data_IF_038150740785
#
_entry.id   IF_038150740785
#
_cell.length_a   1.000
_cell.length_b   1.000
_cell.length_c   1.000
_cell.angle_alpha   90.00
_cell.angle_beta   90.00
_cell.angle_gamma   90.00
#
_symmetry.space_group_name_H-M   'P 1'
#
loop_
_entity.id
_entity.type
_entity.pdbx_description
1 polymer ?
#
# COMPACT_ATOMS: atom_id res chain seq x y z
N UNK A 1 10.61 -14.42 20.62
CA UNK A 1 9.87 -15.32 21.45
C UNK A 1 8.49 -14.94 21.68
N UNK A 2 7.58 -14.60 21.54
CA UNK A 2 5.91 -13.97 21.59
C UNK A 2 5.33 -15.74 22.53
N UNK A 3 5.64 -15.11 23.61
CA UNK A 3 4.85 -16.53 24.68
C UNK A 3 3.23 -15.95 25.08
N UNK A 4 2.77 -16.95 24.21
CA UNK A 4 1.24 -17.45 24.58
C UNK A 4 0.30 -15.99 24.26
N UNK A 5 -0.60 -16.42 23.31
CA UNK A 5 -1.81 -15.31 22.52
C UNK A 5 -2.64 -14.73 23.32
N UNK A 6 -2.82 -13.42 24.18
CA UNK A 6 -3.98 -13.60 24.50
C UNK A 6 -5.75 -14.00 24.12
N UNK A 7 -5.76 -14.94 24.92
CA UNK A 7 -7.46 -15.72 24.62
C UNK A 7 -8.44 -15.11 24.26
N UNK A 8 -8.69 -13.97 25.70
CA UNK A 8 -9.62 -13.11 25.97
C UNK A 8 -9.57 -11.42 24.82
N UNK A 9 -8.97 -11.30 23.93
CA UNK A 9 -9.06 -9.88 23.51
C UNK A 9 -9.90 -10.04 22.44
N UNK A 10 -11.03 -8.76 22.37
CA UNK A 10 -11.63 -8.73 21.18
C UNK A 10 -10.70 -9.12 19.85
N UNK A 11 -11.54 -8.63 19.14
CA UNK A 11 -10.71 -8.94 17.32
C UNK A 11 -10.91 -7.52 16.71
N UNK A 12 -12.00 -6.79 16.86
CA UNK A 12 -11.97 -5.67 16.28
C UNK A 12 -12.10 -4.97 18.05
N UNK A 13 -11.57 -3.13 17.81
CA UNK A 13 -11.96 -2.57 18.74
C UNK A 13 -13.18 -1.52 18.59
N UNK A 14 -14.29 -2.22 19.20
CA UNK A 14 -15.69 -1.55 18.42
C UNK A 14 -16.05 -0.67 19.89
N UNK A 15 -16.74 -0.22 20.17
CA UNK A 15 -17.62 0.25 21.29
C UNK A 15 -18.86 -0.23 20.96
N UNK A 16 -19.31 -0.65 20.15
CA UNK A 16 -20.65 -1.83 20.24
C UNK A 16 -20.78 -2.91 20.80
N UNK A 17 -21.78 -4.32 20.71
CA UNK A 17 -21.36 -5.72 21.15
C UNK A 17 -21.32 -6.50 19.41
N UNK A 18 -20.31 -7.31 20.21
CA UNK A 18 -20.60 -8.18 18.80
C UNK A 18 -21.92 -8.36 17.74
N UNK A 19 -23.12 -9.04 18.74
CA UNK A 19 -24.03 -8.76 18.13
C UNK A 19 -24.80 -8.09 16.98
N UNK A 20 -24.71 -6.56 17.92
CA UNK A 20 -25.13 -5.06 17.17
C UNK A 20 -24.20 -5.16 15.76
N UNK A 21 -22.96 -5.23 15.64
CA UNK A 21 -21.56 -5.15 14.86
C UNK A 21 -22.31 -6.21 13.41
N UNK A 22 -22.47 -7.35 14.21
CA UNK A 22 -22.71 -8.42 12.90
C UNK A 22 -24.51 -8.63 12.50
N UNK A 23 -25.07 -8.04 13.20
CA UNK A 23 -26.36 -7.09 12.66
C UNK A 23 -25.83 -6.43 11.20
N UNK A 24 -25.49 -5.49 11.57
CA UNK A 24 -25.10 -4.14 10.33
C UNK A 24 -24.34 -4.61 9.54
N UNK A 25 -22.73 -5.36 9.81
CA UNK A 25 -22.19 -6.00 8.53
C UNK A 25 -23.18 -6.66 7.67
N UNK A 26 -24.02 -7.72 8.32
CA UNK A 26 -24.40 -8.45 7.39
C UNK A 26 -25.52 -7.81 6.76
N UNK A 27 -26.24 -6.98 6.95
CA UNK A 27 -27.15 -6.19 6.36
C UNK A 27 -26.14 -5.13 5.18
N UNK A 28 -25.22 -5.17 5.31
CA UNK A 28 -24.40 -4.03 4.49
C UNK A 28 -23.88 -5.08 3.50
N UNK A 29 -23.19 -6.39 3.50
CA UNK A 29 -23.04 -7.16 2.41
C UNK A 29 -23.79 -8.09 1.64
N UNK A 30 -25.06 -8.23 2.24
CA UNK A 30 -26.51 -8.84 1.38
C UNK A 30 -26.70 -8.10 0.36
N UNK A 31 -26.78 -6.44 0.54
CA UNK A 31 -26.71 -5.69 0.01
C UNK A 31 -25.36 -4.93 -0.51
N UNK A 32 -25.11 -4.88 -1.65
CA UNK A 32 -23.71 -4.39 -1.69
C UNK A 32 -24.21 -2.48 -2.40
N UNK A 33 -25.11 -2.36 -2.58
CA UNK A 33 -25.48 -0.76 -2.87
C UNK A 33 -25.50 0.10 -1.52
N UNK A 34 -26.00 -0.92 -0.56
CA UNK A 34 -26.49 -0.27 1.32
C UNK A 34 -25.54 0.69 1.50
N UNK A 35 -25.96 2.08 2.09
CA UNK A 35 -25.21 3.14 2.62
C UNK A 35 -24.67 2.50 3.74
N UNK A 36 -23.14 3.04 4.13
CA UNK A 36 -21.89 1.95 5.12
C UNK A 36 -21.72 3.05 6.25
N UNK A 37 -22.62 4.46 6.36
CA UNK A 37 -22.65 5.60 7.20
C UNK A 37 -22.24 5.03 8.43
N UNK A 38 -23.51 3.79 8.97
CA UNK A 38 -23.29 3.62 9.82
C UNK A 38 -22.43 2.50 10.60
N UNK A 39 -21.62 1.48 9.45
CA UNK A 39 -20.76 0.44 9.83
C UNK A 39 -19.44 0.99 9.85
N UNK A 40 -19.25 2.08 9.25
CA UNK A 40 -18.45 3.00 9.14
C UNK A 40 -18.22 4.14 10.69
N UNK A 41 -18.99 4.44 11.52
CA UNK A 41 -19.29 4.82 12.63
C UNK A 41 -19.53 3.80 13.33
N UNK A 42 -19.52 2.46 13.32
CA UNK A 42 -19.13 1.35 14.25
C UNK A 42 -17.52 1.26 14.82
N UNK A 43 -17.12 1.57 13.10
CA UNK A 43 -15.36 0.81 12.71
C UNK A 43 -14.53 2.05 13.33
N UNK A 44 -14.80 3.28 13.19
CA UNK A 44 -13.93 4.15 13.61
C UNK A 44 -13.30 3.98 14.80
N UNK A 45 -13.35 3.42 16.41
CA UNK A 45 -12.76 3.28 16.79
C UNK A 45 -11.36 2.23 16.68
N UNK A 46 -11.60 1.01 15.68
CA UNK A 46 -10.42 0.22 14.72
C UNK A 46 -9.87 0.86 13.83
N UNK A 47 -9.95 1.84 13.62
CA UNK A 47 -9.03 2.74 12.80
C UNK A 47 -8.43 3.31 13.25
N UNK A 48 -8.79 4.18 14.34
CA UNK A 48 -7.84 4.92 15.57
C UNK A 48 -6.99 3.65 15.70
N UNK A 49 -7.13 3.04 16.17
CA UNK A 49 -6.65 1.79 16.67
C UNK A 49 -5.35 1.51 16.02
N UNK A 50 -5.81 1.18 14.99
CA UNK A 50 -4.74 0.73 13.84
C UNK A 50 -3.86 2.06 13.35
N UNK A 51 -4.21 3.11 13.23
CA UNK A 51 -3.26 4.21 12.49
C UNK A 51 -2.50 4.54 13.88
N UNK A 52 -2.52 4.22 15.09
CA UNK A 52 -1.30 4.18 16.31
C UNK A 52 -1.01 3.14 16.42
N UNK A 53 -1.59 1.72 15.58
CA UNK A 53 -0.25 0.78 16.08
C UNK A 53 0.82 0.71 14.63
N UNK A 54 0.32 1.14 13.41
CA UNK A 54 1.42 1.13 12.60
C UNK A 54 1.78 2.90 12.85
N UNK A 55 1.67 3.43 13.17
CA UNK A 55 2.59 5.05 13.41
C UNK A 55 3.34 5.07 14.24
N UNK A 56 2.50 4.59 15.69
CA UNK A 56 3.65 4.82 16.87
C UNK A 56 4.85 2.94 17.47
N UNK A 57 4.89 2.54 16.36
CA UNK A 57 5.44 1.17 16.71
C UNK A 57 4.73 0.65 17.74
N UNK A 58 3.68 0.77 18.56
CA UNK A 58 4.14 0.25 19.78
C UNK A 58 2.70 -0.63 20.36
N UNK A 59 3.38 -2.09 19.35
CA UNK A 59 1.95 -2.84 18.93
C UNK A 59 2.10 -3.93 19.81
N UNK A 60 3.12 -4.32 20.89
CA UNK A 60 3.49 -5.33 21.69
C UNK A 60 2.67 -6.45 22.08
N UNK A 61 1.20 -5.98 21.98
CA UNK A 61 0.30 -7.14 22.80
C UNK A 61 -0.63 -7.24 21.79
N UNK A 62 -0.88 -6.87 20.47
CA UNK A 62 -1.96 -6.89 19.90
C UNK A 62 -1.97 -8.40 18.61
N UNK A 63 -2.59 -8.85 18.65
CA UNK A 63 -2.35 -10.27 17.80
C UNK A 63 -2.48 -9.76 16.47
N UNK A 64 -3.36 -9.06 16.06
CA UNK A 64 -4.03 -8.65 14.20
C UNK A 64 -2.13 -8.05 14.17
N UNK A 65 -2.02 -7.21 14.75
CA UNK A 65 -0.67 -6.09 14.18
C UNK A 65 0.55 -7.58 14.61
N UNK A 66 0.46 -8.29 15.69
CA UNK A 66 1.95 -9.02 15.50
C UNK A 66 1.75 -10.08 14.53
N UNK A 67 1.04 -10.50 14.13
CA UNK A 67 0.46 -11.43 12.71
C UNK A 67 0.64 -10.72 11.65
N UNK A 68 0.38 -9.53 11.39
CA UNK A 68 0.55 -8.72 10.14
C UNK A 68 2.09 -8.52 10.26
N UNK A 69 2.88 -8.07 10.71
CA UNK A 69 4.40 -8.50 11.13
C UNK A 69 4.89 -9.24 10.57
N UNK A 70 4.98 -10.60 11.33
CA UNK A 70 5.34 -11.84 10.69
C UNK A 70 4.78 -12.27 8.85
N UNK A 71 3.34 -11.95 8.74
CA UNK A 71 3.31 -12.11 7.26
C UNK A 71 3.89 -10.97 6.29
N UNK A 72 4.44 -9.65 6.70
CA UNK A 72 5.62 -8.76 5.85
C UNK A 72 6.78 -9.42 6.39
N UNK A 73 7.28 -10.23 7.18
CA UNK A 73 9.22 -10.58 7.25
C UNK A 73 8.75 -11.33 8.59
N UNK A 74 10.06 -12.06 8.23
CA UNK A 74 10.20 -13.23 9.80
C UNK A 74 11.30 -12.84 10.43
N UNK A 75 12.06 -11.00 10.02
CA UNK A 75 12.46 -10.54 10.90
C UNK A 75 11.19 -9.35 11.67
N UNK A 76 11.50 -9.17 12.58
CA UNK A 76 10.82 -8.14 13.44
C UNK A 76 10.90 -6.64 12.65
N UNK A 77 12.35 -6.70 13.22
CA UNK A 77 13.38 -5.32 12.63
C UNK A 77 12.92 -4.95 11.09
N UNK A 78 12.87 -5.61 10.23
CA UNK A 78 12.69 -5.98 9.09
C UNK A 78 10.83 -5.68 8.76
N UNK A 79 9.96 -6.38 9.45
CA UNK A 79 8.93 -5.96 9.56
C UNK A 79 8.18 -4.74 9.69
N UNK A 80 8.84 -4.18 10.59
CA UNK A 80 8.53 -2.51 11.07
C UNK A 80 8.90 -1.38 10.32
N UNK A 81 10.36 -1.71 9.69
CA UNK A 81 10.62 -1.05 8.59
C UNK A 81 10.13 -0.72 7.59
N UNK A 82 9.65 -2.20 6.79
CA UNK A 82 8.71 -2.24 5.82
C UNK A 82 7.14 -1.47 5.90
N UNK A 83 6.77 -1.17 7.14
CA UNK A 83 5.56 -0.68 7.51
C UNK A 83 5.85 1.03 7.67
N UNK A 84 7.00 1.23 7.94
CA UNK A 84 7.19 2.69 8.16
C UNK A 84 7.49 3.28 6.51
N UNK A 85 7.89 2.56 5.79
CA UNK A 85 7.72 2.75 4.63
C UNK A 85 6.36 2.31 3.47
N UNK A 86 5.89 2.17 3.92
CA UNK A 86 4.27 2.14 3.60
C UNK A 86 3.52 3.78 4.16
N UNK A 87 3.51 3.75 5.38
CA UNK A 87 3.27 4.84 6.12
C UNK A 87 3.93 6.13 5.81
N UNK A 88 4.74 6.09 5.50
CA UNK A 88 5.37 7.42 5.20
C UNK A 88 4.82 7.40 3.50
N UNK A 89 4.98 6.51 2.89
CA UNK A 89 4.32 6.75 1.34
C UNK A 89 2.99 7.14 1.33
N UNK A 90 2.19 7.30 2.56
CA UNK A 90 0.56 7.64 2.23
C UNK A 90 0.67 9.07 2.83
N UNK A 91 1.54 9.05 3.91
CA UNK A 91 1.46 10.60 4.65
C UNK A 91 1.60 11.96 3.76
N UNK A 92 2.18 11.38 2.64
CA UNK A 92 2.00 12.33 1.66
C UNK A 92 1.06 13.08 0.65
N UNK A 93 0.16 12.11 0.82
CA UNK A 93 -0.99 12.16 0.08
C UNK A 93 -2.47 12.89 1.39
N UNK A 94 -2.37 11.53 2.20
CA UNK A 94 -3.77 11.24 2.89
C UNK A 94 -2.82 11.03 4.16
N UNK A 95 -4.06 10.80 5.29
CA UNK A 95 -3.91 9.81 6.88
C UNK A 95 -3.81 8.61 6.71
N UNK A 96 -2.96 7.92 7.05
CA UNK A 96 -3.26 6.45 7.27
C UNK A 96 -4.28 5.89 7.76
N UNK A 97 -5.11 6.37 9.17
CA UNK A 97 -6.82 6.37 9.05
C UNK A 97 -7.54 6.11 8.16
N UNK A 98 -7.26 7.06 6.72
CA UNK A 98 -8.38 7.65 5.54
C UNK A 98 -7.92 6.26 4.64
N UNK A 99 -6.74 5.73 4.88
CA UNK A 99 -6.20 4.84 4.13
C UNK A 99 -6.21 3.20 4.50
N UNK A 100 -6.38 3.45 5.76
CA UNK A 100 -7.23 1.50 6.40
C UNK A 100 -8.86 1.95 6.11
N UNK A 101 -9.34 3.37 6.48
CA UNK A 101 -10.66 3.22 5.78
C UNK A 101 -11.13 3.04 3.96
N UNK A 102 -10.18 3.45 3.60
CA UNK A 102 -10.44 2.64 2.12
C UNK A 102 -10.32 1.33 1.44
N UNK A 103 -9.50 0.81 2.79
CA UNK A 103 -9.25 -0.40 2.87
C UNK A 103 -10.31 -1.82 3.00
N UNK A 104 -10.77 -1.05 4.27
CA UNK A 104 -12.04 -1.46 4.99
C UNK A 104 -13.12 -1.52 3.33
N UNK A 105 -13.20 -0.15 3.31
CA UNK A 105 -14.64 -0.35 1.92
C UNK A 105 -14.01 -1.25 1.34
N UNK A 106 -12.97 -0.93 0.27
CA UNK A 106 -12.53 -1.64 -1.08
C UNK A 106 -12.99 -3.59 -0.25
N UNK A 107 -12.60 -3.97 0.66
CA UNK A 107 -12.27 -5.22 1.00
C UNK A 107 -14.20 -5.59 1.19
N UNK A 108 -14.69 -4.83 1.94
CA UNK A 108 -16.45 -4.97 2.32
C UNK A 108 -17.21 -5.05 1.05
N UNK A 109 -17.00 -4.34 -0.22
CA UNK A 109 -17.46 -4.51 -1.15
C UNK A 109 -17.30 -5.64 -2.26
N UNK A 110 -16.09 -6.11 -2.14
CA UNK A 110 -15.04 -7.35 -2.73
C UNK A 110 -15.59 -8.48 -1.79
N UNK A 111 -16.20 -8.92 -0.84
CA UNK A 111 -16.55 -9.60 0.19
C UNK A 111 -17.42 -10.34 -0.24
N UNK A 112 -17.59 -11.96 -0.76
CA UNK A 112 -18.12 -12.95 -1.18
C UNK A 112 -19.20 -13.69 -0.45
N UNK A 113 -18.52 -14.38 0.82
CA UNK A 113 -19.10 -15.03 1.24
C UNK A 113 -18.79 -15.17 2.81
N UNK A 114 -20.87 -14.91 3.49
CA UNK A 114 -20.36 -15.28 4.86
C UNK A 114 -21.13 -16.49 5.42
N UNK A 115 -20.26 -16.96 5.99
CA UNK A 115 -21.08 -18.14 6.88
C UNK A 115 -22.37 -17.81 7.75
N UNK A 116 -23.54 -18.10 7.41
CA UNK A 116 -24.58 -18.49 7.91
C UNK A 116 -24.85 -18.14 9.30
N UNK A 117 -24.08 -19.50 9.75
CA UNK A 117 -23.72 -19.94 11.17
C UNK A 117 -23.17 -19.57 11.63
N UNK A 118 -21.79 -18.41 11.15
CA UNK A 118 -21.04 -18.21 12.33
C UNK A 118 -21.78 -17.17 13.38
N UNK A 119 -21.42 -17.81 14.56
CA UNK A 119 -21.78 -16.77 15.78
C UNK A 119 -20.74 -15.10 15.48
N UNK A 120 -21.62 -13.99 16.71
CA UNK A 120 -20.97 -13.01 16.35
C UNK A 120 -19.81 -12.52 16.32
N UNK A 121 -19.09 -13.49 17.47
CA UNK A 121 -17.42 -13.10 17.63
C UNK A 121 -16.70 -13.67 16.20
N UNK A 122 -16.90 -14.92 15.55
CA UNK A 122 -16.68 -15.08 14.54
C UNK A 122 -17.04 -14.33 13.41
N UNK A 123 -17.45 -13.49 13.38
CA UNK A 123 -17.53 -12.87 12.11
C UNK A 123 -16.79 -11.76 12.63
N UNK A 124 -16.81 -11.09 13.84
CA UNK A 124 -15.41 -10.38 13.72
C UNK A 124 -14.01 -10.28 13.46
N UNK A 125 -13.44 -12.01 14.09
CA UNK A 125 -12.71 -11.84 13.98
C UNK A 125 -12.63 -12.40 12.06
N UNK A 126 -13.58 -12.80 11.19
CA UNK A 126 -13.44 -12.96 9.92
C UNK A 126 -13.16 -11.03 9.69
N UNK A 127 -13.76 -10.46 10.13
CA UNK A 127 -13.80 -9.38 9.53
C UNK A 127 -11.96 -8.66 9.74
N UNK A 128 -11.73 -8.62 10.89
CA UNK A 128 -10.48 -8.27 11.65
C UNK A 128 -9.15 -9.11 10.62
N UNK A 129 -9.31 -10.36 10.55
CA UNK A 129 -8.54 -10.83 9.83
C UNK A 129 -8.70 -10.24 8.37
N UNK A 130 -9.55 -10.24 7.66
CA UNK A 130 -10.31 -9.57 6.07
C UNK A 130 -9.38 -8.03 6.06
N UNK A 131 -10.16 -6.73 7.11
CA UNK A 131 -9.04 -5.78 6.55
C UNK A 131 -7.67 -6.16 7.25
N UNK A 132 -6.90 -6.63 8.03
CA UNK A 132 -5.13 -6.89 8.18
C UNK A 132 -5.12 -7.49 6.76
N UNK A 133 -5.54 -8.72 6.33
CA UNK A 133 -4.61 -8.96 5.19
C UNK A 133 -4.86 -7.54 3.85
N UNK A 134 -6.20 -6.95 3.83
CA UNK A 134 -5.80 -5.73 3.07
C UNK A 134 -4.92 -4.94 3.43
N UNK A 135 -4.45 -4.21 4.58
CA UNK A 135 -3.54 -3.94 5.10
C UNK A 135 -2.27 -4.33 4.51
N UNK A 136 -2.13 -5.64 4.64
CA UNK A 136 -0.54 -6.76 4.14
C UNK A 136 -0.40 -6.65 2.76
N UNK A 137 -1.89 -6.47 2.13
CA UNK A 137 -1.32 -6.43 0.69
C UNK A 137 -1.02 -4.95 -0.02
N UNK A 138 -1.87 -4.16 0.89
CA UNK A 138 -0.90 -2.37 0.37
C UNK A 138 -0.04 -2.54 0.61
N UNK A 139 0.75 -2.71 1.83
CA UNK A 139 1.99 -2.78 1.87
C UNK A 139 2.88 -3.57 0.89
N UNK A 140 2.32 -4.69 0.74
CA UNK A 140 2.79 -5.42 0.16
C UNK A 140 3.34 -4.84 -1.87
N UNK A 141 2.40 -4.62 -2.08
CA UNK A 141 2.36 -3.81 -3.01
C UNK A 141 3.10 -2.42 -3.62
N UNK A 142 3.00 -1.63 -1.88
CA UNK A 142 4.08 -0.70 -2.07
C UNK A 142 5.57 -1.08 -1.79
N UNK A 143 5.39 -2.48 -1.04
CA UNK A 143 7.18 -2.68 -1.24
C UNK A 143 7.69 -2.96 -2.50
N UNK A 144 6.50 -3.91 -3.46
CA UNK A 144 7.15 -4.10 -4.97
C UNK A 144 7.25 -3.41 -5.47
N UNK A 145 6.81 -2.20 -5.18
CA UNK A 145 6.87 -0.60 -6.17
C UNK A 145 8.51 -0.19 -5.60
N UNK A 146 8.77 0.32 -4.38
CA UNK A 146 10.05 0.07 -4.16
C UNK A 146 10.72 -0.14 -4.10
N UNK A 147 10.77 -1.86 -4.09
CA UNK A 147 11.76 -2.88 -4.31
C UNK A 147 12.01 -2.83 -6.04
N UNK A 148 11.12 -2.67 -6.86
CA UNK A 148 11.64 -2.79 -8.44
C UNK A 148 12.38 -1.86 -8.70
N UNK A 149 12.92 -0.73 -7.71
CA UNK A 149 13.18 0.28 -8.26
C UNK A 149 14.81 -0.05 -7.63
N UNK A 150 14.98 -1.32 -6.71
CA UNK A 150 16.15 -1.26 -5.94
C UNK A 150 17.38 -2.31 -6.59
N UNK A 151 16.68 -2.23 -8.01
CA UNK A 151 17.50 -3.48 -8.88
C UNK A 151 18.79 -2.70 -9.54
N UNK A 152 18.89 -1.43 -8.97
CA UNK A 152 20.26 -0.40 -9.38
C UNK A 152 20.74 -0.25 -8.05
N UNK A 153 21.34 -0.83 -8.17
CA UNK A 153 22.88 -0.94 -6.95
C UNK A 153 24.00 -0.60 -8.38
N UNK A 154 24.04 0.55 -8.25
CA UNK A 154 25.22 1.19 -9.28
C UNK A 154 26.48 0.51 -8.50
N UNK A 155 26.87 -0.14 -9.11
CA UNK A 155 27.96 -0.52 -8.34
C UNK A 155 29.21 0.52 -7.99
N UNK A 156 29.28 0.71 -6.94
CA UNK A 156 29.89 1.95 -6.24
C UNK A 156 31.18 1.82 -6.82
N UNK A 157 31.24 2.99 -7.81
CA UNK A 157 32.36 3.39 -8.35
C UNK A 157 32.93 4.35 -7.67
N UNK A 158 34.05 4.40 -7.10
CA UNK A 158 34.79 5.52 -5.98
C UNK A 158 34.46 6.97 -7.16
N UNK A 159 34.24 8.05 -6.73
CA UNK A 159 33.86 9.19 -7.55
C UNK A 159 32.58 10.08 -7.89
N UNK A 160 31.36 8.98 -7.47
CA UNK A 160 30.07 9.76 -7.71
C UNK A 160 29.37 9.60 -6.18
N UNK A 161 29.29 11.07 -5.87
CA UNK A 161 28.54 11.11 -5.26
C UNK A 161 27.18 11.40 -5.49
N UNK A 162 26.80 10.39 -4.69
CA UNK A 162 25.39 9.44 -4.64
C UNK A 162 24.29 11.04 -4.16
N UNK A 163 23.74 11.73 -5.28
CA UNK A 163 22.34 12.71 -4.87
C UNK A 163 21.50 12.09 -4.18
N UNK A 164 21.62 11.97 -2.72
CA UNK A 164 20.59 11.14 -2.41
C UNK A 164 19.09 12.32 -2.29
N UNK A 165 18.18 12.59 -3.23
CA UNK A 165 16.91 13.33 -3.47
C UNK A 165 15.70 12.96 -2.15
N UNK A 166 16.11 14.49 -1.81
CA UNK A 166 15.31 14.43 -0.23
C UNK A 166 13.73 14.30 -0.20
N UNK A 167 13.34 14.26 -1.28
CA UNK A 167 12.02 13.87 -1.81
C UNK A 167 12.07 12.49 -3.22
N UNK A 168 10.53 11.86 -2.68
CA UNK A 168 10.42 10.93 -3.98
C UNK A 168 10.44 12.03 -5.47
N UNK A 169 11.20 11.42 -6.37
CA UNK A 169 10.49 12.20 -8.02
C UNK A 169 9.29 11.77 -8.76
N UNK A 170 8.47 12.51 -8.87
CA UNK A 170 7.62 12.20 -10.01
C UNK A 170 7.08 11.11 -10.61
N UNK A 171 7.92 10.40 -10.56
CA UNK A 171 7.75 9.07 -11.48
C UNK A 171 6.60 8.25 -10.83
N UNK A 172 6.17 8.37 -9.33
CA UNK A 172 4.79 7.54 -9.03
C UNK A 172 3.45 8.60 -9.31
N UNK A 173 3.67 9.57 -9.81
CA UNK A 173 2.60 10.62 -10.28
C UNK A 173 2.15 9.96 -11.47
N UNK A 174 3.19 9.51 -12.29
CA UNK A 174 3.89 8.80 -13.58
C UNK A 174 2.90 7.71 -13.70
N UNK A 175 3.11 6.94 -12.46
CA UNK A 175 2.73 5.08 -12.31
C UNK A 175 1.07 5.40 -12.20
N UNK A 176 0.94 6.52 -10.89
CA UNK A 176 -0.44 6.75 -10.39
C UNK A 176 -1.78 7.20 -12.11
N UNK A 177 -0.99 7.43 -12.87
CA UNK A 177 -1.54 7.85 -14.50
C UNK A 177 -2.03 6.39 -15.08
N UNK A 178 -1.60 4.78 -14.76
CA UNK A 178 -1.88 3.90 -15.07
C UNK A 178 -1.18 3.85 -16.66
N UNK A 179 0.16 4.63 -16.62
CA UNK A 179 0.89 4.99 -17.82
C UNK A 179 1.57 3.69 -17.91
N UNK A 180 1.15 2.74 -18.55
CA UNK A 180 1.67 0.90 -18.76
C UNK A 180 3.11 1.68 -19.57
N UNK A 181 4.36 2.19 -19.35
CA UNK A 181 5.53 2.25 -19.56
C UNK A 181 5.96 1.13 -19.43
N UNK A 182 7.01 0.58 -20.25
CA UNK A 182 7.64 -0.65 -20.26
C UNK A 182 8.70 0.59 -19.53
N UNK A 183 9.63 -1.10 -19.10
CA UNK A 183 10.75 -0.22 -17.77
C UNK A 183 12.13 0.43 -19.21
N UNK A 184 11.98 0.14 -20.48
CA UNK A 184 12.72 0.78 -21.25
C UNK A 184 12.19 2.78 -21.35
N UNK A 185 10.84 3.02 -21.56
CA UNK A 185 10.13 3.91 -21.27
C UNK A 185 10.28 4.81 -20.24
N UNK A 186 10.18 4.26 -19.12
CA UNK A 186 10.15 4.85 -17.67
C UNK A 186 11.78 5.45 -17.65
N UNK A 187 12.82 4.76 -17.88
CA UNK A 187 14.17 4.89 -18.24
C UNK A 187 14.62 5.90 -18.94
N UNK A 188 13.76 6.39 -20.41
CA UNK A 188 14.05 6.87 -20.92
C UNK A 188 13.54 8.38 -20.07
N UNK A 189 12.21 7.87 -19.89
CA UNK A 189 11.30 9.57 -19.30
C UNK A 189 12.06 10.27 -17.79
N UNK A 190 12.72 9.70 -17.17
CA UNK A 190 13.70 9.42 -16.27
C UNK A 190 15.00 10.50 -16.63
N UNK A 191 15.43 9.87 -18.04
CA UNK A 191 16.40 10.78 -18.97
C UNK A 191 16.25 12.05 -18.95
N UNK A 192 15.07 12.51 -20.01
CA UNK A 192 14.55 13.47 -19.98
C UNK A 192 14.23 14.05 -18.85
N UNK A 193 13.52 14.14 -17.80
CA UNK A 193 13.65 14.93 -16.88
C UNK A 193 14.98 15.73 -15.76
N UNK A 194 15.65 15.01 -16.25
CA UNK A 194 17.38 15.16 -15.67
C UNK A 194 17.68 16.64 -16.43
N UNK A 195 17.29 16.98 -17.58
CA UNK A 195 17.85 17.79 -18.92
C UNK A 195 18.79 17.13 -19.47
N UNK A 196 18.76 15.52 -19.68
CA UNK A 196 19.84 15.37 -19.91
C UNK A 196 19.65 15.39 -21.69
N UNK A 197 20.32 16.31 -22.91
CA UNK A 197 20.13 15.94 -24.31
C UNK A 197 20.63 14.83 -24.90
N UNK A 198 19.09 15.09 -25.76
CA UNK A 198 19.80 13.98 -26.83
C UNK A 198 20.80 12.97 -27.05
N UNK A 199 21.95 13.89 -27.48
CA UNK A 199 23.65 13.26 -27.41
C UNK A 199 24.10 12.59 -25.83
N UNK A 200 23.84 12.88 -24.78
CA UNK A 200 24.06 12.33 -23.73
C UNK A 200 23.39 11.45 -23.38
N UNK A 201 21.78 11.20 -23.75
CA UNK A 201 20.69 10.14 -23.36
C UNK A 201 21.75 8.91 -24.82
N UNK A 202 22.38 9.40 -25.53
CA UNK A 202 22.34 8.21 -26.92
C UNK A 202 24.04 7.60 -26.26
N UNK A 203 24.60 8.38 -26.00
CA UNK A 203 26.30 7.95 -25.20
C UNK A 203 25.63 6.84 -24.08
N UNK A 204 24.76 7.51 -23.16
CA UNK A 204 24.41 6.39 -21.89
C UNK A 204 23.66 5.09 -21.98
N UNK A 205 22.83 5.39 -23.27
CA UNK A 205 21.65 4.33 -23.22
C UNK A 205 22.37 3.19 -24.80
N UNK A 206 23.59 3.21 -24.91
CA UNK A 206 24.19 3.14 -26.47
C UNK A 206 23.06 2.52 -27.49
N UNK A 207 22.41 3.77 -27.58
CA UNK A 207 20.96 3.75 -28.59
C UNK A 207 21.56 4.97 -29.53
N UNK A 208 21.51 4.28 -31.02
CA UNK A 208 21.14 5.67 -31.97
C UNK A 208 20.36 6.71 -32.11
N UNK A 209 20.85 7.80 -32.10
CA UNK A 209 19.58 9.02 -31.48
C UNK A 209 18.52 9.32 -32.78
N UNK A 210 18.40 8.35 -33.55
CA UNK A 210 17.42 8.58 -34.99
C UNK A 210 16.15 7.66 -34.04
N UNK A 211 16.63 6.32 -33.12
CA UNK A 211 15.74 5.73 -32.32
C UNK A 211 15.45 5.89 -31.07
N UNK A 212 16.26 6.76 -30.21
CA UNK A 212 16.04 7.51 -29.33
C UNK A 212 14.65 8.29 -29.47
N UNK A 213 14.89 9.30 -30.28
CA UNK A 213 14.01 10.58 -30.80
C UNK A 213 12.31 9.43 -31.34
N UNK A 214 12.26 8.50 -31.77
CA UNK A 214 11.23 7.59 -32.09
C UNK A 214 10.76 6.90 -30.77
N UNK A 215 11.45 6.65 -29.85
CA UNK A 215 11.11 6.20 -28.43
C UNK A 215 10.46 6.97 -27.40
N UNK A 216 11.49 8.09 -27.66
CA UNK A 216 10.54 9.95 -27.37
C UNK A 216 9.11 10.59 -27.76
N UNK A 217 8.69 10.21 -29.14
CA UNK A 217 8.04 10.22 -29.82
C UNK A 217 6.94 9.58 -29.04
N UNK A 218 7.03 8.23 -28.96
CA UNK A 218 6.07 7.06 -28.63
C UNK A 218 5.63 7.30 -27.47
N UNK A 219 6.43 7.81 -26.20
CA UNK A 219 6.33 8.35 -25.07
C UNK A 219 5.07 9.73 -25.05
N UNK A 220 6.03 10.76 -26.39
CA UNK A 220 4.70 12.01 -26.08
C UNK A 220 3.18 11.53 -26.51
N UNK A 221 3.10 10.87 -27.69
CA UNK A 221 1.82 10.24 -28.20
C UNK A 221 1.61 9.20 -27.47
N UNK A 222 1.82 8.08 -26.73
CA UNK A 222 1.13 7.80 -25.66
C UNK A 222 0.82 9.08 -23.98
N UNK A 223 1.19 10.12 -24.26
CA UNK A 223 0.95 11.32 -22.59
C UNK A 223 -0.33 11.96 -23.29
N UNK A 224 -0.41 12.38 -24.82
CA UNK A 224 -1.00 13.32 -25.46
C UNK A 224 -2.60 12.54 -25.95
N UNK A 225 -2.61 11.09 -25.93
CA UNK A 225 -3.81 10.20 -25.55
C UNK A 225 -5.04 10.32 -24.36
N UNK A 226 -3.75 10.43 -23.60
CA UNK A 226 -4.31 11.06 -21.83
C UNK A 226 -4.98 12.41 -21.96
N UNK A 227 -4.92 13.30 -22.65
CA UNK A 227 -5.19 14.58 -22.80
C UNK A 227 -6.01 14.82 -23.26
#
# INVERSE_FOLDING_TARGET
>A
MYKKLPTNVRSLQLNVTPEEFKKEWTACITDKTADLTRLIAMMEPTFDHWEKMLTSGGGGSDINFLTLCQLISKDSDEALNNISLWVDSITHESSVKSEILYIFLERMRKFRYVPTLANAEMIEYIVARDLKLGIYHHIRYTLRLCKRDAFYRVVDAPGFQVAVQTELPDFILLAKMKINLTKWQSYLFYLISQGYTTVKRSAMTKTHRRNLYKEEQKIWDSLKQML
#
